data_IF_715221795614
#
_entry.id   IF_715221795614
#
_cell.length_a   1.000
_cell.length_b   1.000
_cell.length_c   1.000
_cell.angle_alpha   90.00
_cell.angle_beta   90.00
_cell.angle_gamma   90.00
#
_symmetry.space_group_name_H-M   'P 1'
#
loop_
_entity.id
_entity.type
_entity.pdbx_description
1 polymer ?
#
# COMPACT_ATOMS: atom_id res chain seq x y z
N UNK A 1 -1.36 -14.13 0.92
CA UNK A 1 -1.11 -13.64 -0.34
C UNK A 1 -0.26 -12.55 -0.77
N UNK A 2 -0.26 -11.44 0.56
CA UNK A 2 1.41 -10.99 0.68
C UNK A 2 2.51 -10.93 0.31
N UNK A 3 2.64 -12.26 1.02
CA UNK A 3 3.85 -13.25 0.26
C UNK A 3 4.03 -13.28 -0.76
N UNK A 4 2.90 -13.64 -1.67
CA UNK A 4 3.17 -13.68 -3.40
C UNK A 4 3.12 -12.63 -4.17
N UNK A 5 2.75 -11.89 -3.50
CA UNK A 5 2.95 -10.11 -4.60
C UNK A 5 4.32 -9.66 -3.89
N UNK A 6 4.64 -9.72 -2.74
CA UNK A 6 5.94 -9.33 -2.68
C UNK A 6 7.33 -10.55 -3.46
N UNK A 7 6.76 -11.33 -3.93
CA UNK A 7 7.74 -12.45 -4.59
C UNK A 7 7.55 -12.12 -5.88
N UNK A 8 6.37 -12.06 -6.96
CA UNK A 8 6.04 -11.66 -7.99
C UNK A 8 6.88 -10.30 -8.29
N UNK A 9 6.62 -9.12 -7.08
CA UNK A 9 7.46 -7.52 -7.62
C UNK A 9 9.00 -7.89 -7.37
N UNK A 10 9.59 -8.90 -6.37
CA UNK A 10 10.97 -9.30 -6.54
C UNK A 10 11.52 -10.02 -7.77
N UNK A 11 10.40 -10.82 -8.24
CA UNK A 11 11.19 -11.92 -9.13
C UNK A 11 11.38 -10.71 -10.53
N UNK A 12 10.45 -9.73 -10.70
CA UNK A 12 10.28 -8.92 -12.05
C UNK A 12 11.37 -7.38 -11.53
N UNK A 13 12.16 -7.75 -10.51
CA UNK A 13 13.23 -6.33 -10.09
C UNK A 13 12.56 -5.10 -9.77
N UNK A 14 11.13 -5.49 -9.66
CA UNK A 14 10.77 -3.58 -8.53
C UNK A 14 11.08 -4.00 -7.09
N UNK A 15 11.52 -5.06 -6.77
CA UNK A 15 12.28 -5.02 -5.24
C UNK A 15 13.65 -5.81 -5.21
N UNK A 16 14.02 -5.30 -4.03
CA UNK A 16 15.22 -6.69 -4.37
C UNK A 16 15.61 -7.37 -4.33
N UNK A 17 16.31 -8.12 -5.33
CA UNK A 17 16.35 -9.45 -5.69
C UNK A 17 16.46 -10.73 -4.51
N UNK A 18 17.38 -10.40 -3.19
CA UNK A 18 17.31 -11.00 -2.29
C UNK A 18 16.06 -11.60 -1.71
N UNK A 19 15.26 -10.75 -1.81
CA UNK A 19 13.82 -11.12 -1.70
C UNK A 19 12.87 -12.37 -2.46
N UNK A 20 13.56 -12.41 -3.87
CA UNK A 20 13.08 -13.66 -5.06
C UNK A 20 13.50 -14.11 -4.63
N UNK A 21 14.38 -14.88 -3.59
CA UNK A 21 15.20 -16.06 -3.35
C UNK A 21 13.79 -17.47 -2.67
N UNK A 22 13.30 -18.21 -3.50
CA UNK A 22 12.38 -19.13 -3.67
C UNK A 22 13.09 -20.57 -2.34
N UNK A 23 12.78 -21.51 -2.06
CA UNK A 23 13.44 -22.29 -1.23
C UNK A 23 13.88 -23.63 -2.40
N UNK A 24 14.70 -24.03 -2.43
CA UNK A 24 15.74 -25.08 -3.46
C UNK A 24 14.76 -26.16 -4.04
N UNK A 25 14.24 -26.66 -2.62
CA UNK A 25 13.40 -28.26 -2.61
C UNK A 25 11.94 -27.67 -2.74
N UNK A 26 11.11 -26.49 -2.30
CA UNK A 26 9.63 -26.84 -2.36
C UNK A 26 8.90 -25.65 -2.93
N UNK A 27 9.61 -24.65 -3.83
CA UNK A 27 9.49 -23.68 -4.57
C UNK A 27 8.15 -22.44 -3.41
N UNK A 28 8.54 -22.56 -1.99
CA UNK A 28 7.62 -22.00 -1.44
C UNK A 28 8.46 -20.95 -1.26
N UNK A 29 7.58 -19.41 -1.85
CA UNK A 29 8.53 -17.86 -0.88
C UNK A 29 8.71 -17.68 0.64
N UNK A 30 9.78 -18.65 1.50
CA UNK A 30 9.43 -18.77 2.76
C UNK A 30 10.30 -17.51 3.13
N UNK A 31 10.84 -16.77 2.17
CA UNK A 31 11.51 -15.84 2.53
C UNK A 31 10.63 -14.48 2.66
N UNK A 32 9.57 -14.25 1.49
CA UNK A 32 8.83 -13.17 1.65
C UNK A 32 7.87 -13.59 2.75
N UNK A 33 7.33 -14.97 2.78
CA UNK A 33 6.22 -14.98 4.01
C UNK A 33 6.92 -15.02 5.21
N UNK A 34 8.39 -14.99 6.22
CA UNK A 34 9.16 -14.86 6.74
C UNK A 34 9.39 -13.35 7.40
N UNK A 35 9.54 -12.43 5.65
CA UNK A 35 9.54 -10.77 5.80
C UNK A 35 8.53 -10.76 6.32
N UNK A 36 7.44 -10.99 5.93
CA UNK A 36 5.84 -10.39 6.37
C UNK A 36 5.73 -10.95 7.60
N UNK A 37 5.83 -12.08 8.70
CA UNK A 37 5.92 -11.89 9.62
C UNK A 37 6.90 -11.61 10.97
N UNK A 38 7.64 -11.19 9.89
CA UNK A 38 9.07 -10.28 10.74
C UNK A 38 8.83 -8.41 11.15
N UNK A 39 8.11 -8.19 9.92
CA UNK A 39 7.11 -7.34 9.79
C UNK A 39 5.98 -6.88 11.28
N UNK A 40 5.03 -8.26 10.74
CA UNK A 40 4.01 -8.18 11.59
C UNK A 40 4.52 -8.21 13.29
N UNK A 41 5.83 -8.91 13.34
CA UNK A 41 6.48 -9.16 15.07
C UNK A 41 6.97 -7.72 15.47
N UNK A 42 7.36 -6.67 14.41
CA UNK A 42 8.31 -5.58 14.90
C UNK A 42 7.01 -4.59 15.08
N UNK A 43 5.61 -4.86 14.59
CA UNK A 43 4.99 -4.14 14.57
C UNK A 43 3.99 -4.54 15.98
N UNK A 44 3.59 -5.15 16.38
CA UNK A 44 3.53 -5.96 17.49
C UNK A 44 4.57 -5.99 18.40
N UNK A 45 5.67 -5.84 18.35
CA UNK A 45 6.75 -5.61 19.69
C UNK A 45 6.47 -3.63 20.16
N UNK A 46 6.95 -3.07 18.76
CA UNK A 46 6.41 -2.15 19.13
C UNK A 46 5.68 -1.02 19.80
N UNK A 47 4.34 -1.83 19.17
CA UNK A 47 3.05 -1.45 20.37
C UNK A 47 2.79 -1.80 21.18
N UNK A 48 3.79 -2.74 21.96
CA UNK A 48 4.13 -3.51 23.10
C UNK A 48 4.78 -2.89 24.19
N UNK A 49 5.86 -2.35 23.29
CA UNK A 49 7.12 -1.43 23.57
C UNK A 49 6.43 -0.05 24.38
N UNK A 50 5.56 0.56 23.13
CA UNK A 50 5.25 2.13 23.10
C UNK A 50 3.86 2.13 24.36
N UNK A 51 2.79 0.92 24.43
CA UNK A 51 2.09 1.43 25.36
C UNK A 51 1.83 0.36 26.51
N UNK A 52 2.90 -0.80 26.83
CA UNK A 52 2.56 -1.81 27.58
C UNK A 52 1.94 -3.15 27.77
N UNK A 53 2.40 -4.32 28.04
CA UNK A 53 1.69 -5.45 27.48
C UNK A 53 0.61 -5.77 28.66
N UNK A 54 0.27 -4.97 29.60
CA UNK A 54 -0.63 -5.10 30.94
C UNK A 54 -1.88 -5.24 30.43
N UNK A 55 -2.51 -5.07 29.50
CA UNK A 55 -3.91 -5.21 29.36
C UNK A 55 -4.20 -5.81 28.11
N UNK A 56 -4.63 -7.21 28.84
CA UNK A 56 -4.65 -8.21 27.57
C UNK A 56 -5.74 -8.45 27.57
N UNK A 57 -6.58 -7.22 27.68
CA UNK A 57 -8.12 -8.00 27.71
C UNK A 57 -8.98 -6.57 26.62
N UNK A 58 -8.73 -5.69 26.68
CA UNK A 58 -9.23 -4.67 26.28
C UNK A 58 -8.95 -3.71 24.56
N UNK A 59 -7.49 -3.20 24.70
CA UNK A 59 -7.41 -2.37 23.30
C UNK A 59 -6.07 -2.94 22.54
N UNK A 60 -5.07 -3.41 23.02
CA UNK A 60 -4.30 -3.18 21.75
C UNK A 60 -4.08 -4.64 21.02
N UNK A 61 -5.10 -5.48 20.94
CA UNK A 61 -5.35 -6.81 19.74
C UNK A 61 -6.41 -5.71 18.54
N UNK A 62 -7.13 -5.04 19.44
CA UNK A 62 -8.55 -4.45 18.55
C UNK A 62 -7.67 -2.62 17.69
N UNK A 63 -6.58 -2.57 18.99
CA UNK A 63 -6.16 -1.14 18.18
C UNK A 63 -5.43 -1.37 17.48
N UNK A 64 -3.91 -2.26 17.23
CA UNK A 64 -3.58 -2.64 16.18
C UNK A 64 -3.76 -3.24 14.79
N UNK A 65 -5.31 -3.82 15.22
CA UNK A 65 -6.01 -4.41 14.08
C UNK A 65 -6.94 -3.33 13.34
N UNK A 66 -7.35 -1.98 14.21
CA UNK A 66 -7.82 -1.19 13.56
C UNK A 66 -7.09 0.05 13.03
N UNK A 67 -5.90 0.00 13.64
CA UNK A 67 -4.99 0.66 13.20
C UNK A 67 -4.30 0.22 11.41
N UNK A 68 -4.17 -1.28 11.75
CA UNK A 68 -3.42 -1.47 10.14
C UNK A 68 -4.84 -1.44 9.33
N UNK A 69 -6.21 -1.75 9.70
CA UNK A 69 -7.55 -1.17 9.13
C UNK A 69 -7.34 0.25 8.46
N UNK A 70 -7.11 1.36 9.35
CA UNK A 70 -7.50 2.60 8.69
C UNK A 70 -6.34 2.88 8.01
N UNK A 71 -5.06 2.99 8.14
CA UNK A 71 -3.78 3.07 7.48
C UNK A 71 -3.84 2.32 6.48
N UNK A 72 -4.65 1.12 6.20
CA UNK A 72 -4.38 0.34 4.95
C UNK A 72 -5.08 0.33 4.17
N UNK A 73 -6.44 0.93 4.51
CA UNK A 73 -7.73 1.58 3.71
C UNK A 73 -7.58 3.02 3.25
N UNK A 74 -6.82 4.09 4.36
CA UNK A 74 -6.11 5.35 3.78
C UNK A 74 -5.61 5.11 2.40
N UNK A 75 -3.92 4.15 2.79
CA UNK A 75 -3.47 4.02 1.34
C UNK A 75 -3.67 3.61 0.25
N UNK A 76 -5.20 2.70 0.42
CA UNK A 76 -5.44 2.36 -0.63
C UNK A 76 -6.24 3.33 -1.66
N UNK A 77 -7.24 4.29 -0.94
CA UNK A 77 -7.83 5.26 -0.81
C UNK A 77 -7.14 6.32 -2.13
N UNK A 78 -6.18 6.83 -1.56
CA UNK A 78 -5.15 7.60 -1.81
C UNK A 78 -4.16 7.15 -3.23
N UNK A 79 -4.06 5.52 -3.74
CA UNK A 79 -3.85 4.73 -4.57
C UNK A 79 -4.60 4.79 -5.64
N UNK A 80 -5.81 4.54 -4.99
CA UNK A 80 -6.99 5.13 -5.86
C UNK A 80 -7.57 6.05 -7.03
N UNK A 81 -7.54 7.28 -6.10
CA UNK A 81 -6.89 8.59 -6.33
C UNK A 81 -5.71 8.71 -7.69
N UNK A 82 -4.66 8.19 -7.17
CA UNK A 82 -3.84 7.90 -7.96
C UNK A 82 -4.25 7.43 -9.51
N UNK A 83 -4.90 6.09 -9.79
CA UNK A 83 -5.44 6.03 -10.50
C UNK A 83 -6.07 5.94 -11.17
N UNK A 84 -7.16 6.58 -10.64
CA UNK A 84 -8.23 7.34 -11.65
C UNK A 84 -7.98 8.56 -12.46
N UNK A 85 -6.62 9.37 -11.51
CA UNK A 85 -6.07 9.74 -12.64
C UNK A 85 -5.08 9.76 -13.55
N UNK A 86 -4.56 8.75 -13.54
CA UNK A 86 -4.01 8.18 -14.25
C UNK A 86 -4.08 7.43 -15.50
N UNK A 87 -5.77 6.99 -15.38
CA UNK A 87 -6.93 6.55 -16.41
C UNK A 87 -7.33 8.09 -17.29
N UNK A 88 -7.57 9.22 -16.49
CA UNK A 88 -7.99 10.33 -17.13
C UNK A 88 -6.82 10.96 -18.02
N UNK A 89 -5.77 11.08 -17.64
CA UNK A 89 -4.80 11.20 -18.44
C UNK A 89 -4.15 10.21 -19.39
N UNK A 90 -4.33 8.87 -19.35
CA UNK A 90 -4.53 7.93 -20.39
C UNK A 90 -5.15 8.30 -21.50
N UNK A 91 -6.86 7.82 -21.05
CA UNK A 91 -7.42 8.09 -22.20
C UNK A 91 -7.34 9.69 -22.80
N UNK A 92 -6.92 10.68 -22.23
CA UNK A 92 -6.97 12.29 -22.33
C UNK A 92 -5.60 11.97 -23.56
N UNK A 93 -4.54 10.91 -23.59
CA UNK A 93 -3.33 10.90 -24.65
C UNK A 93 -3.73 9.94 -25.58
N UNK A 94 -4.24 8.88 -25.15
CA UNK A 94 -4.53 7.66 -26.55
C UNK A 94 -5.84 8.12 -27.15
N UNK A 95 -6.74 8.97 -26.48
CA UNK A 95 -8.24 8.82 -27.28
C UNK A 95 -9.16 7.52 -27.53
N UNK A 96 -10.39 7.32 -27.64
CA UNK A 96 -11.10 6.34 -27.55
C UNK A 96 -12.29 6.11 -26.54
N UNK A 97 -13.64 5.47 -26.57
CA UNK A 97 -14.29 5.28 -25.83
C UNK A 97 -15.86 6.86 -25.60
N UNK A 98 -16.70 6.61 -24.89
CA UNK A 98 -17.78 7.70 -24.80
C UNK A 98 -16.65 8.56 -23.48
N UNK A 99 -17.50 9.98 -23.31
CA UNK A 99 -16.83 11.06 -22.94
C UNK A 99 -17.98 10.76 -20.92
N UNK A 100 -18.31 9.75 -20.53
CA UNK A 100 -18.69 9.01 -19.79
C UNK A 100 -17.74 8.10 -18.92
N UNK A 101 -17.78 7.26 -20.25
CA UNK A 101 -16.29 6.32 -19.32
C UNK A 101 -14.90 7.33 -18.92
N UNK A 102 -14.71 7.76 -19.85
CA UNK A 102 -13.32 8.64 -19.65
C UNK A 102 -12.76 9.72 -19.46
N UNK A 103 -13.86 10.51 -19.04
CA UNK A 103 -14.08 11.95 -18.04
C UNK A 103 -14.75 12.12 -16.77
N UNK A 104 -15.94 11.72 -17.22
CA UNK A 104 -17.24 11.41 -16.02
C UNK A 104 -16.84 10.80 -15.01
N UNK A 105 -16.96 9.42 -15.13
CA UNK A 105 -16.52 8.08 -14.18
C UNK A 105 -15.42 8.53 -13.68
N UNK A 106 -13.60 8.81 -14.15
CA UNK A 106 -12.50 9.17 -13.47
C UNK A 106 -12.78 10.01 -12.52
N UNK A 107 -13.54 11.34 -12.96
CA UNK A 107 -13.33 12.49 -11.95
C UNK A 107 -14.68 12.48 -11.17
N UNK A 108 -15.39 11.96 -11.49
CA UNK A 108 -16.28 11.39 -9.88
C UNK A 108 -15.91 10.29 -9.17
N UNK A 109 -14.78 9.40 -9.67
CA UNK A 109 -14.34 8.71 -8.91
C UNK A 109 -13.20 9.57 -7.89
N UNK A 110 -12.43 10.26 -8.84
CA UNK A 110 -11.39 11.05 -8.15
C UNK A 110 -12.06 11.71 -6.82
N UNK A 111 -12.71 12.74 -7.01
CA UNK A 111 -13.69 13.67 -6.19
C UNK A 111 -13.70 12.76 -4.78
N UNK A 112 -14.91 11.52 -5.15
CA UNK A 112 -15.31 10.48 -3.90
C UNK A 112 -14.06 10.11 -2.97
N UNK A 113 -12.69 9.69 -3.92
CA UNK A 113 -11.93 8.98 -3.19
C UNK A 113 -11.48 10.42 -2.73
N UNK A 114 -11.14 11.54 -2.30
CA UNK A 114 -10.79 12.25 -2.05
C UNK A 114 -11.31 12.95 -0.72
N UNK A 115 -12.76 12.91 -0.94
CA UNK A 115 -13.86 13.26 -0.01
C UNK A 115 -13.71 12.04 0.99
N UNK A 116 -13.39 10.64 0.68
CA UNK A 116 -13.35 9.53 1.47
C UNK A 116 -12.22 9.62 2.23
N UNK A 117 -11.05 9.81 1.75
CA UNK A 117 -9.52 10.69 2.32
C UNK A 117 -9.90 11.40 3.31
N UNK A 118 -10.25 12.43 2.75
CA UNK A 118 -10.84 13.53 3.78
C UNK A 118 -11.83 13.17 5.42
N UNK A 119 -13.03 12.34 4.38
CA UNK A 119 -13.59 11.88 6.22
C UNK A 119 -12.78 11.11 6.40
N UNK A 120 -12.14 10.13 6.05
CA UNK A 120 -11.22 8.89 7.31
C UNK A 120 -10.02 9.87 8.37
N UNK A 121 -9.73 10.98 7.63
CA UNK A 121 -8.73 11.46 8.53
C UNK A 121 -9.58 12.53 9.60
N UNK A 122 -10.77 13.34 9.27
CA UNK A 122 -11.26 13.86 10.02
C UNK A 122 -12.19 12.82 11.04
N UNK A 123 -12.16 11.61 10.80
CA UNK A 123 -12.67 10.71 11.84
C UNK A 123 -12.14 9.86 12.31
N UNK A 124 -10.85 10.05 12.75
CA UNK A 124 -9.66 9.51 12.61
C UNK A 124 -9.66 9.18 13.83
N UNK A 125 -10.01 9.99 15.30
CA UNK A 125 -10.65 10.24 16.13
C UNK A 125 -11.18 9.28 17.32
N UNK A 126 -12.66 8.79 16.21
CA UNK A 126 -13.52 7.79 16.37
C UNK A 126 -12.92 6.24 15.76
N UNK A 127 -12.37 6.37 14.82
CA UNK A 127 -11.83 5.32 13.95
C UNK A 127 -10.57 4.70 14.97
N UNK A 128 -9.96 4.92 15.12
CA UNK A 128 -8.37 4.38 15.62
C UNK A 128 -8.94 4.79 16.95
N UNK A 129 -9.26 5.52 17.88
CA UNK A 129 -9.88 5.48 19.64
C UNK A 129 -9.10 6.22 19.75
N UNK A 130 -9.19 6.81 21.23
CA UNK A 130 -8.74 7.66 21.71
C UNK A 130 -7.08 7.48 22.67
N UNK A 131 -6.53 6.63 21.55
CA UNK A 131 -5.10 6.64 22.14
C UNK A 131 -4.21 7.46 20.99
N UNK A 132 -3.31 7.89 21.71
CA UNK A 132 -2.23 8.92 21.32
C UNK A 132 -1.71 8.53 19.71
N UNK A 133 -1.54 7.14 19.37
CA UNK A 133 -1.32 6.67 18.05
C UNK A 133 -1.83 7.14 17.06
N UNK A 134 -3.38 7.26 17.15
CA UNK A 134 -4.38 7.77 16.09
C UNK A 134 -3.68 8.88 15.38
N UNK A 135 -3.13 9.39 15.98
CA UNK A 135 -2.75 11.31 15.50
C UNK A 135 -1.49 10.87 14.73
N UNK A 136 -0.72 9.52 14.89
CA UNK A 136 0.51 9.22 14.26
C UNK A 136 -0.34 8.75 12.93
N UNK A 137 -1.37 8.21 12.52
CA UNK A 137 -1.52 7.18 11.80
C UNK A 137 -1.12 8.25 9.96
N UNK A 138 -1.71 9.39 9.88
CA UNK A 138 -1.43 10.36 8.90
C UNK A 138 -0.01 10.60 8.27
N UNK A 139 0.89 10.59 9.51
CA UNK A 139 2.45 10.49 9.08
C UNK A 139 2.49 9.34 8.68
N UNK A 140 2.74 8.36 9.71
CA UNK A 140 2.99 7.07 8.83
C UNK A 140 2.52 6.97 7.64
N UNK A 141 1.39 7.11 7.04
CA UNK A 141 1.16 6.92 5.71
C UNK A 141 1.51 8.02 4.75
N UNK A 142 1.98 8.72 5.39
CA UNK A 142 2.47 10.10 4.35
C UNK A 142 4.05 9.28 3.81
N UNK A 143 4.44 9.02 4.82
CA UNK A 143 6.13 8.06 5.15
C UNK A 143 6.05 7.58 4.39
N UNK A 144 5.24 6.35 3.95
CA UNK A 144 5.25 5.00 3.36
C UNK A 144 5.01 5.41 1.78
N UNK A 145 4.20 6.64 1.68
CA UNK A 145 3.87 7.22 0.11
C UNK A 145 5.24 7.80 -0.35
N UNK A 146 5.64 8.37 0.49
CA UNK A 146 7.08 9.46 0.39
C UNK A 146 7.98 8.35 -0.21
N UNK A 147 8.73 7.18 1.23
CA UNK A 147 9.14 5.67 0.55
C UNK A 147 9.00 5.37 -0.58
N UNK A 148 7.60 4.64 -0.98
CA UNK A 148 7.36 4.47 -2.51
C UNK A 148 7.63 4.93 -3.45
N UNK A 149 7.02 6.27 -3.35
CA UNK A 149 7.38 7.02 -4.14
C UNK A 149 9.41 7.47 -4.66
N UNK A 150 10.25 7.43 -3.90
CA UNK A 150 11.47 7.36 -3.67
C UNK A 150 11.99 6.05 -4.54
N UNK A 151 11.19 5.24 -3.86
CA UNK A 151 11.56 3.96 -4.67
C UNK A 151 11.10 3.78 -6.06
N UNK A 152 9.90 4.30 -6.13
CA UNK A 152 9.43 4.16 -7.75
C UNK A 152 10.64 4.98 -8.61
N UNK A 153 11.44 6.38 -8.08
CA UNK A 153 12.21 7.10 -8.98
C UNK A 153 13.36 6.74 -8.92
N UNK A 154 14.37 6.08 -7.25
CA UNK A 154 15.18 4.84 -7.71
C UNK A 154 15.20 3.73 -8.56
N UNK A 155 14.34 3.18 -8.92
CA UNK A 155 14.13 1.80 -9.80
C UNK A 155 13.93 2.70 -11.15
N UNK A 156 13.04 3.70 -11.75
CA UNK A 156 13.83 4.22 -12.58
C UNK A 156 14.68 4.69 -13.55
N UNK A 157 15.88 5.03 -12.48
CA UNK A 157 17.42 5.50 -12.37
C UNK A 157 18.14 4.69 -12.50
N UNK A 158 17.78 3.29 -11.43
CA UNK A 158 18.97 2.15 -11.18
C UNK A 158 18.62 0.67 -12.36
N UNK A 159 17.47 0.80 -12.25
CA UNK A 159 17.14 -0.69 -13.40
C UNK A 159 15.73 -0.09 -14.45
N UNK A 160 15.82 0.62 -15.66
CA UNK A 160 14.89 0.66 -16.61
C UNK A 160 14.27 -0.03 -17.55
N UNK A 161 14.88 -1.10 -17.46
CA UNK A 161 14.39 -2.35 -17.65
C UNK A 161 13.11 -2.77 -16.80
N UNK A 162 13.12 -3.25 -15.93
CA UNK A 162 12.56 -3.56 -14.52
C UNK A 162 11.24 -2.81 -14.88
N UNK A 163 11.77 -1.20 -14.87
CA UNK A 163 10.52 -0.02 -14.71
C UNK A 163 9.68 -0.36 -16.07
N UNK A 164 10.38 -0.25 -17.05
CA UNK A 164 9.44 -0.72 -18.67
C UNK A 164 8.52 -1.78 -18.64
N UNK A 165 8.83 -2.77 -17.77
CA UNK A 165 7.79 -4.19 -17.81
C UNK A 165 7.17 -3.90 -16.89
N UNK A 166 7.12 -2.89 -15.76
CA UNK A 166 5.57 -2.58 -15.12
C UNK A 166 4.15 -2.71 -16.05
N UNK A 167 4.56 -2.15 -16.89
CA UNK A 167 2.95 -1.38 -17.83
C UNK A 167 2.88 -2.64 -19.20
N UNK A 168 3.93 -3.33 -19.41
CA UNK A 168 3.68 -4.12 -20.65
C UNK A 168 3.29 -5.87 -20.24
N UNK A 169 2.96 -5.96 -18.95
CA UNK A 169 2.54 -7.21 -18.47
C UNK A 169 1.16 -7.60 -18.48
N UNK A 170 0.03 -6.92 -18.62
CA UNK A 170 -1.68 -6.89 -19.10
C UNK A 170 -1.73 -7.75 -20.07
N UNK A 171 -0.76 -7.33 -21.27
CA UNK A 171 -1.36 -7.50 -22.39
C UNK A 171 -1.26 -8.76 -23.11
N UNK A 172 -0.18 -10.07 -22.30
CA UNK A 172 0.23 -10.90 -22.63
C UNK A 172 -0.52 -12.09 -21.66
N UNK A 173 -1.81 -12.16 -21.26
CA UNK A 173 -2.05 -12.87 -20.58
C UNK A 173 -3.73 -13.21 -21.52
#
# INVERSE_FOLDING_TARGET
>A
TASRYLYSLAREGVLPQAIAETHDHHKSPHKASALQSVLAAIWVLLYGLAYGFDDPSGQAWLGVYTLFAVLGTGLLLVLQAVVSLAIYMWFKKNGGGSLLATVIAPLISLVVQLVLVYTLVANLATLGGTNGFARSIPYVGLAILIVGLIWGFVLRSTNPKAYGNIGHMVNEG
#
